data_IF_363175881767
#
_entry.id   IF_363175881767
#
_cell.length_a   1.000
_cell.length_b   1.000
_cell.length_c   1.000
_cell.angle_alpha   90.00
_cell.angle_beta   90.00
_cell.angle_gamma   90.00
#
_symmetry.space_group_name_H-M   'P 1'
#
loop_
_entity.id
_entity.type
_entity.pdbx_description
1 polymer ?
#
# COMPACT_ATOMS: atom_id res chain seq x y z
N UNK A 1 21.97 -35.93 36.34
CA UNK A 1 21.95 -35.31 34.79
C UNK A 1 20.40 -35.66 34.68
N UNK A 2 19.53 -34.83 34.69
CA UNK A 2 17.85 -35.11 33.81
C UNK A 2 18.34 -35.61 32.70
N UNK A 3 17.66 -36.77 31.89
CA UNK A 3 17.10 -36.27 30.63
C UNK A 3 15.63 -35.76 30.29
N UNK A 4 15.93 -34.61 30.06
CA UNK A 4 14.67 -34.09 29.40
C UNK A 4 14.14 -34.93 28.44
N UNK A 5 12.87 -35.61 28.02
CA UNK A 5 11.86 -35.84 27.57
C UNK A 5 11.75 -35.21 26.14
N UNK A 6 12.16 -35.80 25.33
CA UNK A 6 12.06 -35.84 23.47
C UNK A 6 10.41 -36.33 23.10
N UNK A 7 10.05 -36.57 23.80
CA UNK A 7 8.36 -37.34 23.43
C UNK A 7 6.96 -36.21 22.33
N UNK A 8 7.93 -35.00 22.75
CA UNK A 8 6.98 -34.11 21.70
C UNK A 8 6.97 -34.16 20.22
N UNK A 9 8.20 -34.37 19.29
CA UNK A 9 8.38 -34.52 18.24
C UNK A 9 7.45 -35.50 17.87
N UNK A 10 7.55 -36.92 18.23
CA UNK A 10 7.19 -37.70 17.37
C UNK A 10 5.25 -38.09 17.15
N UNK A 11 4.87 -37.21 18.38
CA UNK A 11 3.42 -37.39 18.35
C UNK A 11 2.76 -36.64 17.14
N UNK A 12 3.64 -35.80 16.84
CA UNK A 12 2.95 -34.41 15.33
C UNK A 12 3.04 -35.16 13.86
N UNK A 13 3.99 -36.27 14.14
CA UNK A 13 4.20 -37.03 12.78
C UNK A 13 3.06 -38.22 12.81
N UNK A 14 2.58 -38.90 13.81
CA UNK A 14 1.57 -39.63 13.67
C UNK A 14 0.61 -39.29 13.39
N UNK A 15 -0.01 -38.05 14.37
CA UNK A 15 -1.53 -37.39 13.64
C UNK A 15 -1.70 -36.72 12.01
N UNK A 16 -0.53 -36.66 11.24
CA UNK A 16 -0.65 -36.36 9.76
C UNK A 16 -0.82 -37.35 9.17
N UNK A 17 -0.07 -39.01 9.33
CA UNK A 17 -0.26 -40.02 9.18
C UNK A 17 -1.61 -40.61 8.99
N UNK A 18 -1.83 -41.08 10.24
CA UNK A 18 -3.57 -41.19 10.45
C UNK A 18 -4.23 -40.26 9.38
N UNK A 19 -4.28 -38.88 9.11
CA UNK A 19 -5.17 -38.03 8.41
C UNK A 19 -5.10 -38.37 6.81
N UNK A 20 -4.10 -39.08 6.35
CA UNK A 20 -3.42 -39.81 4.87
C UNK A 20 -4.40 -40.48 4.61
N UNK A 21 -4.42 -41.68 5.55
CA UNK A 21 -4.23 -43.15 5.61
C UNK A 21 -5.95 -43.49 5.93
N UNK A 22 -7.05 -42.74 6.29
CA UNK A 22 -8.22 -42.92 6.47
C UNK A 22 -9.36 -42.34 5.58
N UNK A 23 -9.66 -42.78 5.00
CA UNK A 23 -11.05 -42.47 3.68
C UNK A 23 -11.99 -41.93 4.41
N UNK A 24 -12.31 -40.84 4.46
CA UNK A 24 -13.34 -39.76 4.97
C UNK A 24 -15.13 -39.98 4.64
N UNK A 25 -15.42 -40.27 5.68
CA UNK A 25 -16.93 -40.37 5.14
C UNK A 25 -17.12 -38.67 4.88
N UNK A 26 -18.31 -38.79 4.44
CA UNK A 26 -19.25 -37.57 3.82
C UNK A 26 -18.61 -36.32 2.77
N UNK A 27 -19.25 -36.34 1.73
CA UNK A 27 -19.03 -35.31 0.77
C UNK A 27 -19.79 -34.21 1.47
N UNK A 28 -18.77 -33.25 2.17
CA UNK A 28 -18.52 -31.74 1.80
C UNK A 28 -18.79 -31.37 0.48
N UNK A 29 -20.21 -30.53 0.27
CA UNK A 29 -19.84 -29.85 -1.49
C UNK A 29 -19.45 -29.07 -0.64
N UNK A 30 -18.25 -29.34 -1.76
CA UNK A 30 -16.80 -28.00 -1.74
C UNK A 30 -17.94 -27.37 -3.60
N UNK A 31 -18.40 -26.33 -2.98
CA UNK A 31 -18.69 -25.18 -4.00
C UNK A 31 -17.40 -24.51 -4.28
N UNK A 32 -17.05 -25.27 -5.68
CA UNK A 32 -15.75 -24.30 -6.64
C UNK A 32 -15.67 -22.95 -6.41
N UNK A 33 -15.74 -22.44 -5.40
CA UNK A 33 -15.52 -20.94 -5.42
C UNK A 33 -13.81 -20.90 -5.44
N UNK A 34 -13.33 -21.21 -6.51
CA UNK A 34 -11.71 -20.80 -6.62
C UNK A 34 -11.51 -19.69 -5.93
N UNK A 35 -10.29 -20.38 -4.80
CA UNK A 35 -9.61 -19.31 -3.99
C UNK A 35 -8.95 -18.13 -4.60
N UNK A 36 -8.50 -18.29 -5.91
CA UNK A 36 -8.43 -16.62 -7.19
C UNK A 36 -9.36 -16.29 -7.25
N UNK A 37 -10.38 -16.20 -7.08
CA UNK A 37 -11.53 -15.91 -7.53
C UNK A 37 -12.03 -14.59 -6.20
N UNK A 38 -12.10 -15.21 -4.57
CA UNK A 38 -11.86 -14.82 -3.66
C UNK A 38 -10.68 -13.98 -3.39
N UNK A 39 -9.66 -13.76 -3.83
CA UNK A 39 -8.05 -13.88 -4.14
C UNK A 39 -8.45 -11.87 -4.90
N UNK A 40 -8.91 -12.15 -5.72
CA UNK A 40 -9.36 -11.11 -6.88
C UNK A 40 -10.23 -10.67 -6.07
N UNK A 41 -11.42 -11.11 -5.82
CA UNK A 41 -12.47 -9.97 -4.72
C UNK A 41 -11.80 -9.23 -3.91
N UNK A 42 -11.17 -9.71 -2.46
CA UNK A 42 -10.05 -9.23 -1.81
C UNK A 42 -9.25 -8.30 -2.01
N UNK A 43 -8.55 -8.77 -3.56
CA UNK A 43 -7.42 -7.70 -4.22
C UNK A 43 -8.36 -6.16 -4.33
N UNK A 44 -9.74 -6.71 -5.39
CA UNK A 44 -10.61 -5.09 -5.74
C UNK A 44 -11.20 -4.78 -4.78
N UNK A 45 -11.57 -5.35 -3.85
CA UNK A 45 -12.69 -4.84 -2.65
C UNK A 45 -11.44 -3.82 -1.84
N UNK A 46 -10.30 -4.50 -0.93
CA UNK A 46 -9.30 -3.56 -0.50
C UNK A 46 -8.57 -2.10 -1.19
N UNK A 47 -8.48 -2.40 -2.26
CA UNK A 47 -7.40 -1.20 -3.11
C UNK A 47 -8.18 -0.17 -3.50
N UNK A 48 -9.35 -0.03 -3.61
CA UNK A 48 -10.07 0.66 -4.53
C UNK A 48 -10.75 2.06 -4.11
N UNK A 49 -11.01 2.21 -3.15
CA UNK A 49 -10.70 3.54 -2.60
C UNK A 49 -9.58 4.20 -3.01
N UNK A 50 -9.71 4.72 -4.47
CA UNK A 50 -9.09 4.51 -5.43
C UNK A 50 -8.12 5.53 -5.15
N UNK A 51 -6.82 4.95 -5.65
CA UNK A 51 -5.56 6.14 -5.50
C UNK A 51 -6.19 7.75 -6.16
N UNK A 52 -6.58 7.31 -7.33
CA UNK A 52 -7.21 9.02 -7.95
C UNK A 52 -8.24 9.73 -6.79
N UNK A 53 -9.05 9.00 -5.99
CA UNK A 53 -9.78 9.78 -5.06
C UNK A 53 -8.87 10.34 -4.41
N UNK A 54 -7.85 9.92 -3.79
CA UNK A 54 -7.13 10.16 -2.75
C UNK A 54 -6.13 11.53 -4.15
N UNK A 55 -5.58 11.74 -4.71
CA UNK A 55 -5.47 12.22 -5.61
C UNK A 55 -6.22 13.70 -5.83
N UNK A 56 -7.19 13.34 -6.11
CA UNK A 56 -7.98 14.64 -6.08
C UNK A 56 -8.28 15.23 -4.96
N UNK A 57 -8.43 14.69 -3.91
CA UNK A 57 -8.52 15.28 -2.52
C UNK A 57 -7.30 15.93 -2.30
N UNK A 58 -6.23 15.63 -2.85
CA UNK A 58 -4.79 16.07 -2.19
C UNK A 58 -4.83 17.27 -3.56
N UNK A 59 -4.92 17.47 -4.55
CA UNK A 59 -5.01 18.45 -5.66
C UNK A 59 -5.80 19.55 -5.32
N UNK A 60 -7.19 19.33 -4.82
CA UNK A 60 -8.36 20.03 -4.28
C UNK A 60 -7.98 20.97 -2.98
N UNK A 61 -6.93 20.26 -2.29
CA UNK A 61 -6.29 21.46 -1.43
C UNK A 61 -5.87 22.82 -1.75
N UNK A 62 -6.38 23.97 -0.86
CA UNK A 62 -5.94 25.37 -1.70
C UNK A 62 -4.88 25.80 -1.66
N UNK A 63 -3.65 25.01 -0.81
CA UNK A 63 -2.57 25.22 -0.70
C UNK A 63 -1.68 24.48 -1.95
N UNK A 64 -1.99 23.31 -2.11
CA UNK A 64 -1.54 22.66 -2.98
C UNK A 64 -2.18 23.13 -4.67
N UNK A 65 -3.50 23.03 -4.75
CA UNK A 65 -3.98 23.55 -6.19
C UNK A 65 -3.45 25.26 -6.66
N UNK A 66 -3.30 26.23 -5.42
CA UNK A 66 -2.74 27.62 -5.80
C UNK A 66 -1.37 27.14 -6.89
N UNK A 67 -0.24 26.08 -5.98
CA UNK A 67 0.96 25.63 -6.38
C UNK A 67 1.25 25.09 -7.96
N UNK A 68 -0.12 24.26 -7.60
CA UNK A 68 -0.28 23.46 -9.57
C UNK A 68 -0.34 24.58 -10.25
N UNK A 69 -1.41 25.32 -10.17
CA UNK A 69 -2.19 26.21 -10.97
C UNK A 69 -0.94 27.47 -11.18
N UNK A 70 0.50 27.54 -10.69
CA UNK A 70 1.44 28.39 -11.01
C UNK A 70 2.22 27.83 -11.81
N UNK A 71 2.44 26.83 -11.50
CA UNK A 71 3.40 25.96 -12.03
C UNK A 71 2.86 24.76 -13.41
N UNK A 72 1.36 25.68 -13.96
CA UNK A 72 1.25 24.59 -14.98
C UNK A 72 2.08 24.67 -16.06
N UNK A 73 2.16 23.01 -16.71
CA UNK A 73 3.05 22.59 -17.64
C UNK A 73 4.55 22.04 -17.04
N UNK A 74 5.02 22.04 -15.62
CA UNK A 74 5.81 21.47 -14.91
C UNK A 74 5.74 20.50 -14.83
N UNK A 75 6.81 19.54 -14.31
CA UNK A 75 6.74 18.47 -13.72
C UNK A 75 6.92 18.76 -11.96
N UNK A 76 6.17 18.72 -11.25
CA UNK A 76 5.68 18.45 -10.10
C UNK A 76 6.32 17.14 -9.17
N UNK A 77 7.28 16.85 -8.31
CA UNK A 77 6.99 15.87 -7.50
C UNK A 77 6.64 16.30 -6.27
N UNK A 78 6.18 15.06 -5.33
CA UNK A 78 6.12 14.94 -3.87
C UNK A 78 6.55 13.81 -3.28
N UNK A 79 7.69 14.90 -2.12
CA UNK A 79 8.77 14.15 -1.71
C UNK A 79 8.72 14.46 -0.54
N UNK A 80 8.43 13.28 0.48
CA UNK A 80 8.78 13.56 2.09
C UNK A 80 10.03 13.55 2.97
N UNK A 81 9.75 14.70 3.60
CA UNK A 81 10.91 15.06 4.10
C UNK A 81 11.85 14.23 5.85
N UNK A 82 12.87 14.49 5.53
CA UNK A 82 13.10 13.54 7.23
C UNK A 82 12.50 14.15 8.44
N UNK A 83 12.03 15.19 8.67
CA UNK A 83 11.20 15.86 9.69
C UNK A 83 9.61 15.03 9.80
N UNK A 84 9.44 14.39 8.81
CA UNK A 84 8.31 13.43 8.45
C UNK A 84 7.08 14.43 7.54
N UNK A 85 7.48 15.46 7.44
CA UNK A 85 6.80 16.81 6.22
C UNK A 85 6.73 16.23 5.19
N UNK A 86 6.06 16.65 3.96
CA UNK A 86 5.91 16.43 2.81
C UNK A 86 6.29 17.70 1.89
N UNK A 87 7.03 17.78 0.71
CA UNK A 87 6.96 19.00 -0.26
C UNK A 87 7.01 18.29 -1.78
N UNK A 88 6.05 19.58 -1.89
CA UNK A 88 5.92 19.19 -3.42
C UNK A 88 7.27 20.38 -4.46
N UNK A 89 7.82 19.66 -5.25
CA UNK A 89 9.38 20.14 -5.90
C UNK A 89 8.67 20.29 -7.42
N UNK A 90 8.71 21.75 -8.01
CA UNK A 90 8.51 21.90 -9.43
C UNK A 90 9.73 21.39 -10.15
N UNK A 91 9.74 21.25 -11.55
CA UNK A 91 11.12 21.32 -12.32
C UNK A 91 11.69 22.70 -12.78
N UNK A 92 10.44 23.52 -12.41
CA UNK A 92 10.91 24.95 -12.05
C UNK A 92 11.91 25.31 -11.03
N UNK A 93 12.00 24.29 -10.21
CA UNK A 93 13.38 24.60 -8.76
C UNK A 93 12.20 25.24 -7.82
N UNK A 94 10.87 25.59 -8.04
CA UNK A 94 9.95 25.99 -6.75
C UNK A 94 9.67 24.79 -6.34
N UNK A 95 9.34 25.19 -4.68
CA UNK A 95 9.25 24.65 -3.36
C UNK A 95 8.22 24.64 -2.87
N UNK A 96 6.50 23.68 -2.20
CA UNK A 96 5.91 24.19 -1.89
C UNK A 96 5.99 23.47 -0.21
N UNK A 97 6.19 23.69 1.11
CA UNK A 97 6.66 22.92 2.14
C UNK A 97 5.38 22.48 2.77
N UNK A 98 4.38 21.49 2.73
CA UNK A 98 3.14 20.92 4.00
C UNK A 98 3.51 20.93 5.47
N UNK A 99 3.61 21.65 5.65
CA UNK A 99 3.67 21.75 7.86
C UNK A 99 2.65 20.41 8.34
N UNK A 100 3.19 19.47 9.08
CA UNK A 100 2.61 18.51 9.89
C UNK A 100 1.63 18.82 10.23
N UNK A 101 0.90 20.02 10.73
CA UNK A 101 -0.43 20.45 11.03
C UNK A 101 -1.01 20.57 10.10
N UNK A 102 -0.94 20.62 9.21
CA UNK A 102 -1.76 20.47 7.92
C UNK A 102 -2.62 19.32 7.23
N UNK A 103 -3.70 19.21 7.23
CA UNK A 103 -4.35 18.41 6.20
C UNK A 103 -3.82 17.58 5.04
N UNK A 104 -3.31 18.48 4.34
CA UNK A 104 -2.45 18.50 3.06
C UNK A 104 -1.22 17.99 3.28
N UNK A 105 -0.85 17.83 4.63
CA UNK A 105 0.64 16.46 4.99
C UNK A 105 0.28 15.27 4.92
N UNK A 106 -1.13 14.99 5.58
CA UNK A 106 -1.70 14.17 6.12
C UNK A 106 -2.04 13.11 4.69
N UNK A 107 -2.98 14.16 3.75
CA UNK A 107 -3.19 13.52 2.62
C UNK A 107 -2.05 13.44 1.72
N UNK A 108 -1.32 14.12 1.74
CA UNK A 108 -0.13 14.12 0.77
C UNK A 108 0.74 12.40 0.96
N UNK A 109 1.30 12.45 2.34
CA UNK A 109 1.41 10.73 3.18
C UNK A 109 0.62 9.99 2.62
N UNK A 110 -0.07 10.16 3.10
CA UNK A 110 -1.66 8.86 2.72
C UNK A 110 -1.49 8.37 1.35
N UNK A 111 -0.94 9.46 0.15
CA UNK A 111 -1.01 9.50 -1.02
C UNK A 111 0.30 8.82 -1.40
N UNK A 112 1.52 9.36 -0.71
CA UNK A 112 2.61 8.70 -0.83
C UNK A 112 2.77 7.55 -0.77
N UNK A 113 2.99 7.04 0.10
CA UNK A 113 2.95 5.89 0.97
C UNK A 113 1.77 4.75 -0.12
N UNK A 114 0.33 5.25 -0.58
CA UNK A 114 0.12 4.40 -1.51
C UNK A 114 0.24 3.82 -2.72
N UNK A 115 1.18 4.72 -3.05
CA UNK A 115 1.59 4.98 -5.02
C UNK A 115 3.08 4.16 -4.64
N UNK A 116 3.61 4.22 -3.61
CA UNK A 116 4.81 3.46 -3.76
C UNK A 116 4.47 1.74 -3.43
N UNK A 117 3.21 1.65 -2.11
CA UNK A 117 3.13 0.18 -2.07
C UNK A 117 2.57 -0.97 -3.75
N UNK A 118 2.00 0.22 -4.17
CA UNK A 118 0.87 0.14 -5.49
C UNK A 118 1.93 0.22 -6.63
N UNK A 119 2.86 0.88 -6.72
CA UNK A 119 4.52 0.66 -7.99
C UNK A 119 3.90 1.89 -8.36
N UNK A 120 3.44 2.65 -8.84
CA UNK A 120 2.52 3.93 -9.61
C UNK A 120 2.81 4.94 -9.32
N UNK A 121 2.68 5.72 -10.30
CA UNK A 121 3.39 7.54 -9.99
C UNK A 121 4.57 8.06 -9.46
N UNK A 122 5.58 6.84 -9.87
CA UNK A 122 7.00 6.48 -9.35
C UNK A 122 7.45 7.76 -10.02
N UNK A 123 8.57 8.49 -9.49
CA UNK A 123 9.21 9.56 -10.53
C UNK A 123 10.54 8.41 -11.08
N UNK A 124 10.68 8.86 -12.26
CA UNK A 124 12.26 8.24 -12.58
C UNK A 124 13.49 8.99 -12.66
N UNK A 125 13.19 10.47 -11.74
CA UNK A 125 13.97 11.38 -11.81
C UNK A 125 14.56 11.76 -10.14
N UNK A 126 13.79 11.18 -9.34
CA UNK A 126 13.77 11.57 -8.18
C UNK A 126 13.79 9.76 -7.38
N UNK A 127 14.50 9.58 -6.44
CA UNK A 127 14.21 8.81 -5.39
C UNK A 127 13.46 8.93 -4.26
N UNK A 128 12.46 8.20 -4.35
CA UNK A 128 11.27 7.98 -3.41
C UNK A 128 10.71 9.45 -3.49
N UNK A 129 10.58 9.34 -4.51
CA UNK A 129 9.09 10.89 -4.96
C UNK A 129 8.14 10.03 -6.08
N UNK A 130 7.13 10.59 -5.69
CA UNK A 130 5.99 10.85 -6.87
C UNK A 130 5.71 11.84 -7.62
N UNK A 131 5.21 11.23 -8.72
CA UNK A 131 5.12 12.59 -9.52
C UNK A 131 3.95 12.71 -9.95
N UNK A 132 3.21 14.28 -10.07
CA UNK A 132 2.20 14.86 -9.77
C UNK A 132 1.75 15.45 -10.87
N UNK A 133 0.83 14.68 -11.56
CA UNK A 133 0.62 15.46 -12.92
C UNK A 133 0.36 17.00 -12.73
N UNK A 134 0.92 18.00 -12.99
CA UNK A 134 0.36 19.83 -13.33
C UNK A 134 -1.10 20.03 -13.44
#
# INVERSE_FOLDING_TARGET
>A
MNPILASGIVSLGKEVYDRLNTPSPSKLSIDDISFGKELEVASTTASSKTLEQLEKKFRNQLDVSKFLSKEAGNQVHLEKRADGSMQLISSSGRRLILPLSENSCSIGNELFIKSLDQGVNLSIYRANAITIKS
#
